data_IF_630121838519
#
_entry.id   IF_630121838519
#
_cell.length_a   1.000
_cell.length_b   1.000
_cell.length_c   1.000
_cell.angle_alpha   90.00
_cell.angle_beta   90.00
_cell.angle_gamma   90.00
#
_symmetry.space_group_name_H-M   'P 1'
#
loop_
_entity.id
_entity.type
_entity.pdbx_description
1 polymer ?
#
# COMPACT_ATOMS: atom_id res chain seq x y z
N UNK A 1 -20.95 19.11 -19.91
CA UNK A 1 -20.28 20.04 -19.25
C UNK A 1 -20.02 19.58 -18.11
N UNK A 2 -20.49 18.94 -16.87
CA UNK A 2 -20.14 18.87 -15.23
C UNK A 2 -18.83 17.54 -15.76
N UNK A 3 -19.15 16.52 -16.39
CA UNK A 3 -18.29 15.25 -16.82
C UNK A 3 -17.15 15.79 -17.52
N UNK A 4 -16.76 16.83 -18.33
CA UNK A 4 -15.80 17.30 -19.56
C UNK A 4 -15.00 18.18 -18.32
N UNK A 5 -15.33 18.55 -17.44
CA UNK A 5 -14.48 19.53 -16.40
C UNK A 5 -14.21 18.43 -15.46
N UNK A 6 -14.81 17.41 -14.90
CA UNK A 6 -14.62 16.19 -13.66
C UNK A 6 -13.14 16.02 -14.39
N UNK A 7 -13.31 15.33 -16.19
CA UNK A 7 -12.25 14.58 -16.62
C UNK A 7 -10.72 15.69 -16.94
N UNK A 8 -11.04 16.55 -17.55
CA UNK A 8 -9.74 17.70 -16.96
C UNK A 8 -9.27 18.15 -16.10
N UNK A 9 -9.82 18.04 -14.81
CA UNK A 9 -9.51 18.12 -13.25
C UNK A 9 -8.45 16.85 -12.78
N UNK A 10 -8.91 15.46 -13.30
CA UNK A 10 -8.53 14.19 -13.25
C UNK A 10 -7.13 13.97 -13.74
N UNK A 11 -7.03 14.81 -15.01
CA UNK A 11 -6.20 14.59 -16.02
C UNK A 11 -4.76 15.55 -15.76
N UNK A 12 -5.15 16.70 -15.25
CA UNK A 12 -4.34 17.24 -14.81
C UNK A 12 -3.73 17.69 -13.42
N UNK A 13 -4.62 16.85 -12.51
CA UNK A 13 -4.35 17.35 -10.79
C UNK A 13 -4.32 15.80 -10.37
N UNK A 14 -4.68 14.79 -10.77
CA UNK A 14 -5.46 13.44 -10.32
C UNK A 14 -4.12 13.03 -8.78
N UNK A 15 -3.17 13.55 -8.99
CA UNK A 15 -2.24 13.21 -7.73
C UNK A 15 -2.10 14.00 -6.37
N UNK A 16 -2.92 15.63 -6.55
CA UNK A 16 -3.36 16.60 -5.70
C UNK A 16 -5.11 16.30 -5.13
N UNK A 17 -5.57 15.69 -5.90
CA UNK A 17 -7.35 15.26 -5.77
C UNK A 17 -6.79 13.65 -5.00
N UNK A 18 -6.51 13.23 -5.50
CA UNK A 18 -6.36 11.89 -4.63
C UNK A 18 -5.89 12.18 -3.33
N UNK A 19 -4.34 12.71 -3.28
CA UNK A 19 -3.43 12.84 -2.12
C UNK A 19 -4.41 13.87 -0.88
N UNK A 20 -5.00 14.93 -1.44
CA UNK A 20 -6.25 15.79 -0.22
C UNK A 20 -7.46 15.00 0.24
N UNK A 21 -7.77 14.02 -0.77
CA UNK A 21 -9.12 13.31 -0.30
C UNK A 21 -8.64 12.19 0.96
N UNK A 22 -7.30 11.37 0.45
CA UNK A 22 -6.79 10.60 1.22
C UNK A 22 -6.37 11.33 2.72
N UNK A 23 -5.77 12.45 2.42
CA UNK A 23 -5.42 13.00 3.70
C UNK A 23 -7.10 13.63 4.28
N UNK A 24 -7.82 14.38 3.91
CA UNK A 24 -9.07 14.54 5.09
C UNK A 24 -9.51 13.43 5.41
N UNK A 25 -9.86 12.05 4.73
CA UNK A 25 -10.31 10.55 4.99
C UNK A 25 -9.50 10.20 6.61
N UNK A 26 -8.30 10.22 6.20
CA UNK A 26 -7.11 10.24 7.58
C UNK A 26 -6.99 11.26 8.54
N UNK A 27 -7.73 12.31 8.33
CA UNK A 27 -7.69 13.56 9.35
C UNK A 27 -9.03 12.93 10.14
N UNK A 28 -9.75 13.01 9.10
CA UNK A 28 -11.38 12.42 9.99
C UNK A 28 -11.64 11.43 11.00
N UNK A 29 -10.57 10.50 10.14
CA UNK A 29 -10.35 9.39 11.25
C UNK A 29 -9.74 9.57 12.20
N UNK A 30 -8.81 10.55 12.68
CA UNK A 30 -8.05 11.03 13.93
C UNK A 30 -8.93 11.55 14.49
N UNK A 31 -9.87 12.55 14.35
CA UNK A 31 -10.82 13.25 14.84
C UNK A 31 -11.94 12.47 15.62
N UNK A 32 -12.39 11.46 14.93
CA UNK A 32 -13.68 10.55 15.20
C UNK A 32 -12.78 9.89 16.29
N UNK A 33 -11.54 8.96 15.69
CA UNK A 33 -11.03 7.53 16.67
C UNK A 33 -10.52 7.92 17.40
N UNK A 34 -9.22 9.16 17.65
CA UNK A 34 -8.55 9.72 18.27
C UNK A 34 -7.07 9.26 17.61
N UNK A 35 -6.59 10.68 18.48
CA UNK A 35 -4.92 10.58 17.93
C UNK A 35 -4.22 9.04 17.84
N UNK A 36 -4.37 8.50 19.34
CA UNK A 36 -3.66 7.15 19.57
C UNK A 36 -3.78 5.81 18.74
N UNK A 37 -5.07 5.65 18.44
CA UNK A 37 -6.19 5.00 17.88
C UNK A 37 -5.81 4.75 16.39
N UNK A 38 -5.45 5.71 15.88
CA UNK A 38 -5.24 5.94 14.67
C UNK A 38 -3.75 5.48 14.51
N UNK A 39 -2.65 5.88 15.14
CA UNK A 39 -1.12 5.69 14.52
C UNK A 39 -1.28 4.15 14.97
N UNK A 40 -1.82 3.29 16.23
CA UNK A 40 -1.85 2.02 16.73
C UNK A 40 -2.36 1.09 15.20
N UNK A 41 -3.54 1.80 14.45
CA UNK A 41 -4.25 1.16 13.35
C UNK A 41 -3.25 1.23 12.21
N UNK A 42 -1.89 2.26 12.21
CA UNK A 42 -1.60 2.48 11.00
C UNK A 42 0.00 1.53 11.04
N UNK A 43 0.26 1.92 13.01
CA UNK A 43 1.40 0.63 13.10
C UNK A 43 1.02 -1.29 12.23
N UNK A 44 -0.38 -1.35 12.64
CA UNK A 44 -0.96 -2.57 12.21
C UNK A 44 -1.01 -2.82 10.85
N UNK A 45 -0.95 -1.64 10.07
CA UNK A 45 -1.60 -1.73 8.68
C UNK A 45 0.57 -2.15 8.29
N UNK A 46 0.97 -1.64 8.55
CA UNK A 46 2.51 -1.75 8.03
C UNK A 46 3.28 -2.89 8.31
N UNK A 47 2.73 -2.46 9.98
CA UNK A 47 3.10 -4.40 10.49
C UNK A 47 2.42 -5.89 9.50
N UNK A 48 1.27 -5.65 9.14
CA UNK A 48 0.45 -6.17 8.54
C UNK A 48 0.97 -6.57 7.34
N UNK A 49 1.01 -5.40 6.47
CA UNK A 49 2.00 -5.31 4.85
C UNK A 49 3.26 -5.90 5.28
N UNK A 50 4.21 -5.70 5.90
CA UNK A 50 5.34 -6.68 6.21
C UNK A 50 5.28 -7.85 6.34
N UNK A 51 4.42 -8.14 6.97
CA UNK A 51 4.16 -9.70 7.55
C UNK A 51 3.77 -10.55 6.08
N UNK A 52 2.76 -9.92 5.57
CA UNK A 52 1.59 -10.14 4.14
C UNK A 52 3.28 -10.18 3.27
N UNK A 53 3.67 -9.49 3.15
CA UNK A 53 5.19 -9.04 1.80
C UNK A 53 6.55 -10.44 2.15
N UNK A 54 6.32 -10.66 3.65
CA UNK A 54 7.19 -11.88 4.33
C UNK A 54 6.31 -13.07 3.64
N UNK A 55 5.75 -13.26 3.79
CA UNK A 55 4.94 -14.65 3.49
C UNK A 55 4.84 -14.91 2.06
N UNK A 56 4.83 -13.64 1.24
CA UNK A 56 4.40 -13.70 -0.54
C UNK A 56 5.92 -13.77 -0.73
N UNK A 57 6.71 -12.92 -0.66
CA UNK A 57 8.11 -12.83 -0.70
C UNK A 57 9.35 -14.23 -0.22
N UNK A 58 8.34 -15.31 0.32
CA UNK A 58 9.38 -16.37 0.55
C UNK A 58 8.76 -17.29 -0.98
N UNK A 59 7.94 -17.08 -1.49
CA UNK A 59 7.33 -17.76 -2.84
C UNK A 59 8.75 -17.16 -3.92
N UNK A 60 8.95 -15.61 -3.55
CA UNK A 60 9.75 -14.97 -4.50
C UNK A 60 11.31 -15.38 -4.47
N UNK A 61 11.27 -15.12 -3.02
CA UNK A 61 13.05 -15.89 -2.11
C UNK A 61 13.21 -17.44 -2.83
N UNK A 62 12.63 -17.80 -2.94
CA UNK A 62 12.74 -19.58 -2.98
C UNK A 62 12.69 -20.18 -4.93
N UNK A 63 12.13 -18.65 -5.72
CA UNK A 63 12.39 -18.99 -7.29
C UNK A 63 13.97 -17.94 -7.29
N UNK A 64 14.14 -17.12 -6.34
CA UNK A 64 15.69 -16.50 -6.82
C UNK A 64 16.57 -17.21 -6.18
N UNK A 65 16.27 -18.17 -5.12
CA UNK A 65 17.13 -19.24 -4.56
C UNK A 65 17.95 -20.19 -5.37
N UNK A 66 16.85 -21.23 -5.88
CA UNK A 66 16.55 -21.93 -7.26
C UNK A 66 17.11 -21.49 -7.97
N UNK A 67 17.51 -19.95 -8.43
CA UNK A 67 17.81 -19.46 -9.71
C UNK A 67 19.12 -18.97 -9.66
N UNK A 68 19.65 -18.56 -8.43
CA UNK A 68 21.15 -18.60 -7.73
C UNK A 68 21.70 -19.81 -7.52
N UNK A 69 21.38 -20.79 -7.00
CA UNK A 69 21.46 -22.30 -6.94
C UNK A 69 21.67 -23.27 -7.89
N UNK A 70 22.41 -23.06 -8.90
CA UNK A 70 22.51 -24.47 -9.67
C UNK A 70 22.20 -25.97 -9.50
N UNK A 71 21.26 -26.25 -10.15
CA UNK A 71 20.52 -26.88 -9.08
C UNK A 71 21.69 -28.77 -9.18
N UNK A 72 21.73 -28.83 -8.03
CA UNK A 72 23.13 -29.57 -7.34
C UNK A 72 22.16 -31.01 -7.24
N UNK A 73 22.12 -31.87 -8.21
CA UNK A 73 21.57 -33.14 -8.30
C UNK A 73 21.57 -33.60 -6.67
N UNK A 74 20.05 -34.19 -6.91
CA UNK A 74 19.45 -35.55 -5.99
C UNK A 74 18.85 -36.26 -7.21
N UNK A 75 19.42 -37.74 -6.53
CA UNK A 75 18.71 -38.86 -7.28
C UNK A 75 17.32 -38.98 -7.90
#
# INVERSE_FOLDING_TARGET
MFYEIMQNLWENYRGRLVGSLFGFIIGAMFLILGFFKTIFLLICIIGGYLLGKRIDNKEDLMDILDRLLPPGHHR
#
